data_IF_057104778534
#
_entry.id   IF_057104778534
#
_cell.length_a   1.000
_cell.length_b   1.000
_cell.length_c   1.000
_cell.angle_alpha   90.00
_cell.angle_beta   90.00
_cell.angle_gamma   90.00
#
_symmetry.space_group_name_H-M   'P 1'
#
loop_
_entity.id
_entity.type
_entity.pdbx_description
1 polymer ?
#
# COMPACT_ATOMS: atom_id res chain seq x y z
N UNK A 1 8.01 -3.63 39.40
CA UNK A 1 6.25 -3.74 39.25
C UNK A 1 6.28 -4.33 37.87
N UNK A 2 6.00 -5.72 37.35
CA UNK A 2 5.93 -6.03 36.30
C UNK A 2 4.91 -5.54 35.39
N UNK A 3 5.36 -5.07 34.43
CA UNK A 3 5.13 -3.96 33.37
C UNK A 3 3.61 -4.58 32.25
N UNK A 4 4.36 -6.31 32.67
CA UNK A 4 3.70 -7.49 31.43
C UNK A 4 2.28 -8.33 32.15
N UNK A 5 1.78 -7.60 33.26
CA UNK A 5 0.63 -8.31 33.97
C UNK A 5 -0.55 -7.96 33.29
N UNK A 6 -0.83 -6.63 33.02
CA UNK A 6 -1.83 -6.00 33.12
C UNK A 6 -2.68 -5.83 31.46
N UNK A 7 -2.11 -6.75 30.46
CA UNK A 7 -2.84 -6.78 29.31
C UNK A 7 -3.50 -7.79 28.74
N UNK A 8 -3.87 -8.77 29.97
CA UNK A 8 -4.25 -9.98 29.54
C UNK A 8 -5.37 -10.50 30.76
N UNK A 9 -6.42 -10.11 30.64
CA UNK A 9 -7.84 -9.86 30.94
C UNK A 9 -8.79 -9.70 30.54
N UNK A 10 -8.81 -9.85 29.46
CA UNK A 10 -10.47 -9.56 28.63
C UNK A 10 -10.03 -10.85 27.74
N UNK A 11 -10.80 -12.12 28.09
CA UNK A 11 -10.94 -13.53 27.29
C UNK A 11 -12.66 -12.89 26.67
N UNK A 12 -12.11 -12.50 25.20
CA UNK A 12 -13.15 -11.40 24.22
C UNK A 12 -14.25 -12.67 24.17
N UNK A 13 -15.51 -12.67 23.86
CA UNK A 13 -16.88 -13.37 23.98
C UNK A 13 -16.62 -14.02 22.53
N UNK A 14 -17.08 -15.17 21.85
CA UNK A 14 -17.16 -15.94 20.49
C UNK A 14 -17.68 -15.14 19.49
N UNK A 15 -18.88 -14.64 19.88
CA UNK A 15 -19.81 -14.63 18.94
C UNK A 15 -20.42 -13.35 18.83
N UNK A 16 -19.49 -12.12 18.27
CA UNK A 16 -19.36 -11.01 18.14
C UNK A 16 -18.39 -10.21 16.77
N UNK A 17 -18.58 -10.47 15.90
CA UNK A 17 -18.18 -10.69 14.65
C UNK A 17 -17.58 -8.98 14.53
N UNK A 18 -15.72 -8.93 14.51
CA UNK A 18 -15.44 -7.68 14.93
C UNK A 18 -14.82 -6.60 13.10
N UNK A 19 -14.76 -5.90 13.57
CA UNK A 19 -14.11 -5.17 12.17
C UNK A 19 -12.42 -4.84 12.92
N UNK A 20 -11.79 -5.56 11.98
CA UNK A 20 -10.08 -5.04 11.78
C UNK A 20 -9.52 -4.18 10.93
N UNK A 21 -9.00 -3.11 11.12
CA UNK A 21 -8.24 -2.55 10.78
C UNK A 21 -6.90 -2.47 10.25
N UNK A 22 -6.90 -2.79 8.62
CA UNK A 22 -4.78 -2.96 8.18
C UNK A 22 -4.46 -1.81 8.00
N UNK A 23 -3.63 -1.97 8.26
CA UNK A 23 -2.09 -0.52 7.24
C UNK A 23 -1.12 -1.42 6.51
N UNK A 24 -0.33 -0.87 5.59
CA UNK A 24 0.38 -1.43 4.80
C UNK A 24 0.19 -2.82 4.50
N UNK A 25 1.14 -3.76 4.62
CA UNK A 25 1.10 -5.64 4.49
C UNK A 25 1.73 -5.89 5.56
N UNK A 26 1.11 -6.03 7.05
CA UNK A 26 0.88 -7.00 8.00
C UNK A 26 1.22 -8.53 7.27
N UNK A 27 1.73 -8.87 8.67
CA UNK A 27 1.92 -10.86 7.75
C UNK A 27 0.94 -11.16 7.83
N UNK A 28 0.39 -12.13 6.14
CA UNK A 28 -0.53 -12.37 5.91
C UNK A 28 -1.07 -13.45 7.02
N UNK A 29 -0.45 -14.60 7.66
CA UNK A 29 -0.82 -15.41 8.61
C UNK A 29 -1.75 -14.57 10.15
N UNK A 30 -0.98 -13.19 10.49
CA UNK A 30 -2.11 -12.67 11.43
C UNK A 30 -3.11 -11.83 10.73
N UNK A 31 -3.18 -11.28 9.56
CA UNK A 31 -4.60 -11.21 8.78
C UNK A 31 -5.47 -12.30 8.80
N UNK A 32 -5.06 -13.63 8.23
CA UNK A 32 -5.83 -14.61 8.42
C UNK A 32 -6.76 -15.48 9.40
N UNK A 33 -5.58 -15.15 10.58
CA UNK A 33 -6.46 -15.37 12.08
C UNK A 33 -7.43 -15.16 12.00
N UNK A 34 -7.76 -13.27 11.83
CA UNK A 34 -8.83 -13.03 12.15
C UNK A 34 -10.04 -13.27 11.27
N UNK A 35 -9.83 -13.58 9.89
CA UNK A 35 -10.48 -13.94 8.74
C UNK A 35 -11.01 -15.31 8.73
N UNK A 36 -9.94 -16.00 9.31
CA UNK A 36 -10.82 -17.66 10.19
C UNK A 36 -11.74 -17.48 11.06
N UNK A 37 -11.44 -16.22 11.89
CA UNK A 37 -12.46 -16.58 13.13
C UNK A 37 -13.91 -15.30 12.42
N UNK A 38 -14.29 -15.13 11.49
CA UNK A 38 -14.96 -14.76 10.49
C UNK A 38 -15.12 -12.93 11.22
N UNK A 39 -14.13 -12.37 11.47
CA UNK A 39 -14.04 -10.55 11.64
C UNK A 39 -13.85 -10.30 10.51
N UNK A 40 -14.23 -8.99 10.16
CA UNK A 40 -14.19 -7.92 8.80
C UNK A 40 -12.51 -7.57 9.01
N UNK A 41 -12.11 -7.70 7.66
CA UNK A 41 -10.63 -7.14 7.99
C UNK A 41 -11.02 -6.07 6.51
N UNK A 42 -10.80 -4.75 7.19
CA UNK A 42 -10.78 -3.34 5.93
C UNK A 42 -9.18 -2.91 6.03
N UNK A 43 -9.07 -2.50 5.21
CA UNK A 43 -7.57 -1.69 4.30
C UNK A 43 -8.04 -0.07 4.78
N UNK A 44 -7.33 0.06 6.18
CA UNK A 44 -7.33 1.78 6.06
C UNK A 44 -6.87 2.98 5.59
N UNK A 45 -5.50 2.01 4.99
CA UNK A 45 -5.07 2.64 3.69
C UNK A 45 -5.79 3.37 2.31
N UNK A 46 -7.11 2.68 2.15
CA UNK A 46 -8.28 2.28 1.12
C UNK A 46 -8.57 4.05 1.28
N UNK A 47 -10.06 4.73 0.22
CA UNK A 47 -10.75 5.34 0.22
C UNK A 47 -11.89 4.95 0.90
N UNK A 48 -12.31 5.12 1.79
CA UNK A 48 -13.60 4.45 2.84
C UNK A 48 -14.91 5.50 2.35
N UNK A 49 -16.06 4.23 1.89
CA UNK A 49 -16.86 5.32 1.93
C UNK A 49 -17.32 5.73 2.87
N UNK A 50 -17.97 6.79 2.97
CA UNK A 50 -18.44 7.51 4.19
C UNK A 50 -17.47 8.09 5.21
N UNK A 51 -16.31 8.23 4.49
CA UNK A 51 -15.16 8.54 5.73
C UNK A 51 -14.19 10.17 4.59
N UNK A 52 -14.67 11.39 5.19
CA UNK A 52 -13.86 12.11 4.84
C UNK A 52 -12.03 12.50 5.61
N UNK A 53 -11.21 12.74 4.79
CA UNK A 53 -10.26 12.82 5.36
C UNK A 53 -10.10 14.27 5.81
N UNK A 54 -9.82 14.29 7.03
CA UNK A 54 -9.56 15.39 7.88
C UNK A 54 -8.27 15.77 8.18
N UNK A 55 -8.11 17.02 7.72
CA UNK A 55 -6.49 17.48 8.18
C UNK A 55 -6.31 18.15 9.98
N UNK A 56 -7.44 17.99 10.03
CA UNK A 56 -7.59 18.48 12.04
C UNK A 56 -6.65 17.71 12.57
N UNK A 57 -6.02 16.30 11.81
CA UNK A 57 -5.63 15.42 12.68
C UNK A 57 -3.74 15.33 12.93
N UNK A 58 -3.32 15.73 11.39
CA UNK A 58 -1.98 16.18 10.81
C UNK A 58 -1.95 16.84 10.00
N UNK A 59 -1.06 18.11 10.07
CA UNK A 59 -0.65 18.91 9.39
C UNK A 59 -0.96 18.94 7.87
N UNK A 60 -1.20 19.99 7.10
CA UNK A 60 -1.46 20.40 6.03
C UNK A 60 -0.32 19.44 5.11
N UNK A 61 0.23 19.63 4.91
CA UNK A 61 1.72 19.09 4.23
C UNK A 61 2.11 17.92 5.09
N UNK A 62 1.43 16.95 4.79
CA UNK A 62 1.72 15.72 5.15
C UNK A 62 1.40 14.65 4.28
N UNK A 63 2.00 13.08 4.49
CA UNK A 63 1.87 11.73 3.30
C UNK A 63 0.31 11.38 3.85
N UNK A 64 -0.47 11.78 2.37
CA UNK A 64 -2.14 11.68 1.89
C UNK A 64 -2.71 10.51 2.15
N UNK A 65 -1.91 9.37 1.97
CA UNK A 65 -2.27 8.37 2.84
C UNK A 65 -1.86 7.75 4.17
N UNK A 66 -0.97 8.43 4.53
CA UNK A 66 -1.15 8.62 6.13
C UNK A 66 -2.09 9.76 6.79
N UNK A 67 -2.79 10.41 5.58
CA UNK A 67 -4.34 11.21 6.61
C UNK A 67 -4.63 10.34 6.54
N UNK A 68 -5.12 9.81 4.93
CA UNK A 68 -6.15 8.82 5.00
C UNK A 68 -6.22 7.74 6.39
N UNK A 69 -5.08 7.12 6.57
CA UNK A 69 -5.22 5.78 7.80
C UNK A 69 -5.42 6.59 8.71
N UNK A 70 -5.19 7.63 9.37
CA UNK A 70 -5.46 8.50 10.22
C UNK A 70 -7.17 8.58 10.49
N UNK A 71 -7.27 9.38 9.85
CA UNK A 71 -8.79 9.58 9.25
C UNK A 71 -9.93 8.40 9.57
N UNK A 72 -9.70 7.31 8.70
CA UNK A 72 -10.22 5.99 8.56
C UNK A 72 -10.32 5.48 10.18
N UNK A 73 -8.95 5.38 10.35
CA UNK A 73 -9.48 4.75 12.16
C UNK A 73 -9.93 5.72 12.89
N UNK A 74 -9.94 7.08 12.98
CA UNK A 74 -10.22 7.74 14.29
C UNK A 74 -11.99 7.43 14.30
N UNK A 75 -12.40 7.46 12.42
CA UNK A 75 -13.95 8.16 12.20
C UNK A 75 -14.38 6.80 12.48
N UNK A 76 -13.83 5.18 12.34
CA UNK A 76 -14.54 4.47 12.29
C UNK A 76 -14.93 4.28 13.86
N UNK A 77 -13.26 4.15 14.47
CA UNK A 77 -13.43 3.89 16.05
C UNK A 77 -14.52 4.66 16.67
N UNK A 78 -14.48 5.99 16.19
CA UNK A 78 -15.41 6.86 17.12
C UNK A 78 -17.17 6.41 16.61
N UNK A 79 -17.28 5.71 15.36
CA UNK A 79 -18.55 5.32 15.45
C UNK A 79 -18.88 3.72 15.81
N UNK A 80 -17.70 3.06 16.90
CA UNK A 80 -18.04 2.03 17.36
C UNK A 80 -17.83 0.56 16.09
N UNK A 81 -17.25 1.48 15.00
CA UNK A 81 -17.51 0.16 14.20
C UNK A 81 -15.90 -0.36 13.60
N UNK A 82 -15.25 -0.22 14.27
CA UNK A 82 -13.10 -0.78 14.71
C UNK A 82 -13.06 -0.89 15.82
N UNK A 83 -12.49 -2.14 15.72
CA UNK A 83 -12.15 -3.06 17.45
C UNK A 83 -10.32 -3.56 17.51
N UNK A 84 -9.85 -3.44 16.49
CA UNK A 84 -8.31 -3.72 16.27
C UNK A 84 -7.92 -2.50 15.04
N UNK A 85 -6.91 -2.10 15.23
CA UNK A 85 -5.59 -1.86 14.15
C UNK A 85 -4.49 -2.88 14.07
N UNK A 86 -4.37 -3.38 13.22
CA UNK A 86 -3.13 -3.90 13.13
C UNK A 86 -1.99 -3.09 11.69
N UNK A 87 -1.06 -2.21 12.88
CA UNK A 87 -0.34 -1.57 11.88
C UNK A 87 0.86 -1.74 11.32
N UNK A 88 1.12 -2.24 9.94
CA UNK A 88 2.86 -2.60 9.38
C UNK A 88 3.21 -1.32 9.58
N UNK A 89 4.74 -1.08 10.07
CA UNK A 89 5.63 -0.03 10.43
C UNK A 89 6.69 -0.38 10.17
N UNK A 90 7.54 0.71 9.65
CA UNK A 90 9.25 0.70 9.74
C UNK A 90 9.37 0.10 8.16
N UNK A 91 10.01 -0.93 7.71
CA UNK A 91 11.01 -1.05 6.65
C UNK A 91 9.68 -1.44 5.66
N UNK A 92 8.62 -2.20 6.34
CA UNK A 92 7.10 -2.89 5.23
C UNK A 92 6.35 -1.51 4.82
N UNK A 93 6.79 -0.67 5.55
CA UNK A 93 5.63 0.73 5.29
C UNK A 93 6.32 2.18 5.12
N UNK A 94 6.54 2.27 6.28
CA UNK A 94 7.45 3.84 6.44
C UNK A 94 7.59 3.97 8.10
N UNK A 95 8.56 5.17 8.64
CA UNK A 95 8.53 5.92 10.06
C UNK A 95 7.26 6.48 10.23
N UNK A 96 6.75 6.91 8.83
CA UNK A 96 5.71 7.76 8.94
C UNK A 96 4.26 7.39 9.60
N UNK A 97 4.38 6.17 9.58
CA UNK A 97 3.36 5.13 10.30
C UNK A 97 3.60 4.52 11.70
N UNK A 98 5.10 4.85 12.32
CA UNK A 98 5.22 4.36 13.40
C UNK A 98 4.74 5.62 14.42
N UNK A 99 4.83 6.77 13.82
CA UNK A 99 4.64 8.20 14.38
C UNK A 99 2.87 8.36 15.08
N UNK A 100 2.39 8.01 13.52
CA UNK A 100 0.93 7.51 13.48
C UNK A 100 0.57 6.36 14.79
N UNK A 101 1.21 5.52 14.35
CA UNK A 101 0.45 4.16 15.58
C UNK A 101 0.71 4.76 17.22
N UNK A 102 1.83 5.47 17.55
CA UNK A 102 2.07 6.30 18.62
C UNK A 102 1.07 6.86 18.73
N UNK A 103 0.26 8.01 17.84
CA UNK A 103 -0.43 8.71 18.34
C UNK A 103 -1.69 7.99 18.33
N UNK A 104 -2.23 7.27 17.12
CA UNK A 104 -3.51 6.81 17.55
C UNK A 104 -3.59 5.74 18.67
N UNK A 105 -2.37 5.24 18.92
CA UNK A 105 -2.36 4.51 20.64
C UNK A 105 -2.81 5.27 21.54
N UNK A 106 -2.59 6.42 21.51
CA UNK A 106 -3.29 7.25 23.04
C UNK A 106 -4.62 8.25 22.72
N UNK A 107 -4.94 8.11 21.55
CA UNK A 107 -6.41 8.40 21.05
C UNK A 107 -7.12 7.58 21.51
N UNK A 108 -7.01 6.39 20.50
CA UNK A 108 -8.43 5.40 19.96
C UNK A 108 -8.72 4.63 21.79
N UNK A 109 -9.66 4.49 21.95
CA UNK A 109 -10.20 3.31 22.53
C UNK A 109 -10.11 2.17 22.34
N UNK A 110 -9.60 1.66 21.40
CA UNK A 110 -9.33 0.23 20.65
C UNK A 110 -7.39 0.09 20.75
N UNK A 111 -7.40 -1.21 20.71
CA UNK A 111 -5.68 -1.93 20.67
C UNK A 111 -5.22 -1.10 19.10
N UNK A 112 -4.53 -0.27 19.57
CA UNK A 112 -3.52 -0.49 17.77
C UNK A 112 -1.95 -1.08 18.08
N UNK A 113 -1.92 -1.92 17.65
CA UNK A 113 -0.60 -2.87 17.29
C UNK A 113 0.29 -2.67 16.50
N UNK A 114 1.07 -2.31 16.35
CA UNK A 114 2.85 -2.17 15.43
C UNK A 114 3.26 -3.60 15.17
N UNK A 115 2.67 -3.92 14.22
CA UNK A 115 3.11 -5.22 13.28
C UNK A 115 4.68 -4.66 12.40
N UNK A 116 5.69 -5.60 12.31
CA UNK A 116 6.72 -5.64 11.35
C UNK A 116 6.72 -6.90 9.85
N UNK A 117 6.27 -6.36 8.82
CA UNK A 117 6.59 -7.78 8.01
C UNK A 117 7.85 -7.91 7.31
N UNK A 118 8.82 -8.65 8.09
CA UNK A 118 10.30 -9.10 7.81
C UNK A 118 10.26 -10.04 6.56
N UNK A 119 8.65 -10.61 6.48
CA UNK A 119 8.93 -11.63 5.29
C UNK A 119 10.18 -11.87 4.47
N UNK A 120 10.78 -13.08 4.33
CA UNK A 120 11.55 -13.17 3.16
C UNK A 120 11.55 -14.19 2.32
N UNK A 121 10.71 -14.86 1.98
CA UNK A 121 9.70 -15.98 1.12
C UNK A 121 9.00 -15.36 1.17
N UNK A 122 8.77 -15.26 -0.36
CA UNK A 122 8.11 -14.51 -1.32
C UNK A 122 6.94 -15.47 -1.53
N UNK A 123 5.68 -15.04 -1.91
CA UNK A 123 4.38 -15.69 -2.61
C UNK A 123 4.81 -15.55 -3.98
N UNK A 124 5.77 -14.78 -4.45
CA UNK A 124 5.09 -14.57 -6.00
C UNK A 124 4.40 -13.26 -6.29
N UNK A 125 4.70 -12.98 -7.40
CA UNK A 125 4.17 -11.70 -8.24
C UNK A 125 3.70 -11.85 -9.54
N UNK A 126 2.72 -13.04 -10.15
CA UNK A 126 2.45 -12.87 -11.36
C UNK A 126 1.54 -11.86 -11.71
N UNK A 127 0.59 -11.01 -10.90
CA UNK A 127 -0.16 -9.71 -11.28
C UNK A 127 0.76 -8.81 -12.33
N UNK A 128 2.02 -8.34 -11.26
CA UNK A 128 2.83 -7.64 -11.60
C UNK A 128 3.50 -7.72 -13.41
N UNK A 129 3.60 -9.17 -13.77
CA UNK A 129 4.07 -9.30 -15.03
C UNK A 129 2.97 -9.81 -16.00
N UNK A 130 1.71 -9.52 -15.75
CA UNK A 130 0.58 -10.35 -16.49
C UNK A 130 0.40 -9.19 -17.23
N UNK A 131 -0.68 -9.25 -18.33
CA UNK A 131 -0.97 -8.62 -19.44
C UNK A 131 -1.89 -7.65 -19.58
N UNK A 132 -2.61 -7.86 -18.21
CA UNK A 132 -3.69 -7.04 -17.74
C UNK A 132 -3.92 -5.63 -17.82
N UNK A 133 -4.04 -4.11 -18.11
CA UNK A 133 -4.00 -3.15 -18.22
C UNK A 133 -3.42 -2.51 -16.12
N UNK A 134 -2.38 -1.84 -16.57
CA UNK A 134 -1.69 -1.00 -14.91
C UNK A 134 -2.78 -0.86 -13.85
N UNK A 135 -3.94 -0.23 -14.61
CA UNK A 135 -5.08 0.08 -13.19
C UNK A 135 -5.14 -1.27 -12.42
N UNK A 136 -5.48 -1.86 -13.62
CA UNK A 136 -6.56 -3.22 -13.09
C UNK A 136 -5.37 -4.22 -12.29
N UNK A 137 -4.10 -4.16 -12.51
CA UNK A 137 -3.36 -4.69 -11.91
C UNK A 137 -2.80 -4.34 -10.42
N UNK A 138 -2.96 -3.14 -10.01
CA UNK A 138 -2.95 -2.04 -9.02
C UNK A 138 -4.13 -2.39 -8.13
N UNK A 139 -5.33 -2.31 -8.56
CA UNK A 139 -6.60 -2.56 -8.17
C UNK A 139 -5.89 -4.26 -7.58
N UNK A 140 -6.09 -5.14 -8.46
CA UNK A 140 -6.01 -6.79 -7.79
C UNK A 140 -5.10 -6.76 -6.76
N UNK A 141 -3.51 -5.93 -6.93
CA UNK A 141 -2.18 -6.33 -5.78
C UNK A 141 -3.38 -5.86 -4.83
N UNK A 142 -3.48 -4.11 -4.37
CA UNK A 142 -3.94 -3.92 -3.49
C UNK A 142 -4.71 -4.83 -2.78
N UNK A 143 -6.18 -5.38 -3.39
CA UNK A 143 -7.23 -6.69 -2.92
C UNK A 143 -6.63 -7.43 -2.19
N UNK A 144 -5.25 -8.35 -2.81
CA UNK A 144 -4.88 -9.56 -2.11
C UNK A 144 -3.92 -9.11 -1.12
N UNK A 145 -3.87 -7.71 -1.01
CA UNK A 145 -3.33 -7.55 0.68
C UNK A 145 -3.73 -8.37 2.10
N UNK A 146 -5.31 -8.13 1.61
CA UNK A 146 -6.22 -8.71 2.76
C UNK A 146 -7.11 -9.75 1.81
N UNK A 147 -7.31 -10.26 0.86
CA UNK A 147 -7.96 -11.32 -0.01
C UNK A 147 -7.02 -12.29 -0.36
N UNK A 148 -7.66 -13.39 -0.53
CA UNK A 148 -7.03 -14.59 -1.69
C UNK A 148 -7.10 -13.91 -2.93
N UNK A 149 -6.28 -13.94 -3.98
CA UNK A 149 -6.48 -14.14 -5.21
C UNK A 149 -7.76 -15.01 -5.55
N UNK A 150 -8.76 -14.62 -6.69
CA UNK A 150 -10.02 -15.24 -7.23
C UNK A 150 -8.79 -16.11 -8.55
N UNK A 151 -9.19 -17.58 -7.64
CA UNK A 151 -8.56 -18.66 -8.80
C UNK A 151 -9.77 -18.72 -9.89
N UNK A 152 -10.25 -17.93 -9.98
CA UNK A 152 -10.80 -17.61 -12.08
C UNK A 152 -9.91 -16.64 -12.88
N UNK A 153 -9.49 -16.44 -12.22
CA UNK A 153 -8.47 -14.64 -12.62
C UNK A 153 -7.41 -15.61 -13.18
N UNK A 154 -7.39 -15.53 -14.59
CA UNK A 154 -6.22 -16.06 -15.69
C UNK A 154 -5.30 -14.76 -15.74
N UNK A 155 -3.66 -15.11 -15.43
CA UNK A 155 -2.57 -14.04 -15.36
C UNK A 155 -1.80 -14.77 -16.62
N UNK A 156 -1.51 -14.53 -17.77
CA UNK A 156 -0.85 -14.40 -18.84
C UNK A 156 0.25 -13.50 -18.31
N UNK A 157 1.96 -14.32 -18.10
CA UNK A 157 2.70 -13.28 -18.29
C UNK A 157 2.72 -12.92 -19.86
N UNK A 158 3.81 -11.73 -19.70
CA UNK A 158 4.18 -11.20 -20.76
C UNK A 158 5.19 -10.65 -20.60
N UNK A 159 5.48 -10.05 -21.76
CA UNK A 159 7.08 -9.33 -21.73
C UNK A 159 6.64 -7.97 -21.40
N UNK A 160 7.46 -6.85 -20.92
CA UNK A 160 7.41 -5.47 -20.61
C UNK A 160 7.52 -4.40 -21.63
N UNK A 161 6.58 -4.00 -21.94
CA UNK A 161 6.38 -2.67 -23.21
C UNK A 161 7.12 -1.58 -22.39
N UNK A 162 6.34 -1.32 -21.25
CA UNK A 162 7.05 -0.04 -20.36
C UNK A 162 6.67 -0.67 -18.67
N UNK A 163 7.47 -0.07 -17.67
CA UNK A 163 7.72 -0.30 -16.32
C UNK A 163 7.26 1.19 -15.76
N UNK A 164 6.12 0.82 -14.07
CA UNK A 164 6.03 1.10 -13.30
C UNK A 164 6.46 0.71 -12.55
N UNK A 165 7.55 1.92 -11.40
CA UNK A 165 7.90 1.47 -10.19
C UNK A 165 7.48 2.53 -9.22
N UNK A 166 6.96 1.93 -8.06
CA UNK A 166 6.40 2.69 -7.28
C UNK A 166 5.33 2.00 -6.20
N UNK A 167 4.80 3.00 -5.57
CA UNK A 167 3.57 2.28 -4.36
C UNK A 167 2.69 2.99 -4.91
N UNK A 168 1.58 2.24 -4.67
CA UNK A 168 -0.22 2.68 -5.00
C UNK A 168 -0.37 3.83 -5.09
N UNK A 169 -0.56 4.68 -6.17
CA UNK A 169 -0.59 6.30 -6.47
C UNK A 169 -2.03 6.75 -5.58
N UNK A 170 -2.61 7.55 -4.73
CA UNK A 170 -3.98 8.01 -4.05
C UNK A 170 -5.23 8.42 -5.36
N UNK A 171 -4.48 8.82 -6.77
CA UNK A 171 -5.19 8.98 -7.73
C UNK A 171 -4.91 7.68 -8.69
N UNK A 172 -5.91 6.72 -9.14
CA UNK A 172 -5.59 5.68 -10.57
C UNK A 172 -5.95 6.10 -11.17
N UNK A 173 -6.20 7.42 -11.89
CA UNK A 173 -6.25 8.03 -13.08
C UNK A 173 -4.98 8.08 -14.04
N UNK A 174 -3.65 8.17 -13.23
CA UNK A 174 -2.84 8.04 -13.27
C UNK A 174 -2.50 6.81 -14.22
N UNK A 175 -2.85 5.52 -13.48
CA UNK A 175 -2.57 4.24 -14.17
C UNK A 175 -3.00 4.16 -15.78
N UNK A 176 -3.72 4.68 -16.35
CA UNK A 176 -4.63 4.99 -17.08
C UNK A 176 -3.72 5.49 -18.32
N UNK A 177 -2.75 6.03 -17.92
CA UNK A 177 -1.84 6.72 -18.70
C UNK A 177 -0.97 5.76 -19.47
N UNK A 178 -1.01 4.27 -19.37
CA UNK A 178 0.09 3.33 -19.43
C UNK A 178 -0.53 2.00 -20.37
N UNK A 179 0.29 1.81 -21.32
CA UNK A 179 0.20 0.71 -21.84
C UNK A 179 -0.10 -0.47 -21.33
N UNK A 180 -0.99 -1.38 -22.20
CA UNK A 180 -0.90 -2.86 -21.88
C UNK A 180 0.28 -3.60 -21.79
N UNK A 181 0.09 -4.30 -21.07
CA UNK A 181 2.08 -5.15 -20.82
C UNK A 181 2.73 -4.15 -19.97
N UNK A 182 2.38 -2.93 -19.54
CA UNK A 182 3.38 -2.68 -18.18
C UNK A 182 3.71 -3.25 -17.01
N UNK A 183 4.99 -3.29 -16.79
CA UNK A 183 5.23 -4.25 -15.56
C UNK A 183 4.89 -3.51 -14.25
N UNK A 184 4.74 -3.88 -13.21
CA UNK A 184 4.78 -3.33 -11.66
C UNK A 184 6.51 -3.69 -11.61
N UNK A 185 7.05 -2.65 -10.88
CA UNK A 185 8.60 -2.75 -10.07
C UNK A 185 8.08 -2.06 -8.92
N UNK A 186 9.36 -2.26 -7.99
CA UNK A 186 9.50 -1.16 -6.89
C UNK A 186 8.52 -2.39 -5.51
N UNK A 187 7.95 -1.03 -4.43
CA UNK A 187 7.11 -1.51 -3.45
C UNK A 187 5.85 -1.86 -3.62
N UNK A 188 4.62 -1.89 -4.66
CA UNK A 188 3.87 -2.47 -5.24
C UNK A 188 4.34 -3.97 -5.31
N UNK A 189 5.42 -4.25 -6.22
CA UNK A 189 5.71 -5.56 -6.10
C UNK A 189 5.85 -6.77 -5.44
N UNK A 190 6.79 -5.77 -3.98
CA UNK A 190 7.00 -6.41 -2.81
C UNK A 190 5.23 -6.61 -2.16
N UNK A 191 4.90 -6.46 -2.63
CA UNK A 191 3.42 -5.89 -1.84
C UNK A 191 2.05 -7.08 -2.02
N UNK A 192 2.58 -7.25 -3.54
CA UNK A 192 2.09 -9.01 -4.34
C UNK A 192 2.52 -9.62 -3.46
N UNK A 193 4.32 -9.82 -3.61
CA UNK A 193 5.12 -11.12 -3.46
C UNK A 193 5.32 -11.14 -1.72
N UNK A 194 4.23 -10.27 -0.84
CA UNK A 194 3.78 -10.57 0.62
C UNK A 194 5.13 -10.37 1.41
N UNK A 195 6.12 -9.35 0.93
CA UNK A 195 7.51 -9.21 1.48
C UNK A 195 7.56 -7.88 1.32
N UNK A 196 7.03 -6.85 1.75
CA UNK A 196 6.72 -5.78 1.42
C UNK A 196 8.33 -4.91 2.16
N UNK A 197 9.27 -5.07 2.69
CA UNK A 197 10.16 -5.03 3.41
C UNK A 197 11.75 -5.58 2.58
N UNK A 198 11.29 -6.22 1.49
CA UNK A 198 12.25 -6.79 0.32
C UNK A 198 12.75 -6.08 -0.43
N UNK A 199 13.93 -5.33 0.03
CA UNK A 199 14.64 -4.00 -0.81
C UNK A 199 15.96 -4.73 -1.66
N UNK A 200 15.92 -5.79 -2.12
CA UNK A 200 16.29 -6.47 -3.24
C UNK A 200 15.48 -6.56 -4.30
N UNK A 201 14.09 -7.54 -4.02
CA UNK A 201 13.58 -7.09 -4.94
C UNK A 201 12.54 -5.85 -5.12
N UNK A 202 12.80 -4.70 -4.54
CA UNK A 202 12.55 -3.42 -4.49
C UNK A 202 12.74 -2.46 -5.60
N UNK A 203 14.51 -3.28 -5.92
CA UNK A 203 15.74 -2.69 -6.58
C UNK A 203 15.76 -3.21 -7.98
N UNK A 204 15.05 -4.75 -8.03
CA UNK A 204 15.08 -5.04 -9.73
C UNK A 204 14.34 -4.47 -10.21
N UNK A 205 14.71 -4.34 -11.82
CA UNK A 205 14.53 -3.97 -12.55
C UNK A 205 14.87 -4.26 -14.35
N UNK A 206 14.33 -4.58 -15.67
CA UNK A 206 14.15 -4.96 -16.50
C UNK A 206 15.10 -3.90 -17.19
N UNK A 207 16.31 -4.39 -17.99
CA UNK A 207 17.25 -3.64 -17.89
C UNK A 207 16.81 -3.03 -19.85
N UNK A 208 17.16 -1.65 -20.08
CA UNK A 208 16.09 -1.36 -21.21
C UNK A 208 14.75 -0.85 -21.33
N UNK A 209 14.19 -1.61 -20.11
CA UNK A 209 12.87 -1.38 -19.92
C UNK A 209 12.48 0.70 -19.47
N UNK A 210 12.11 1.20 -20.78
CA UNK A 210 11.10 2.69 -20.32
C UNK A 210 10.34 2.75 -19.17
N UNK A 211 10.81 3.18 -18.18
CA UNK A 211 10.33 2.77 -16.84
C UNK A 211 9.73 4.65 -15.87
N UNK A 212 8.71 4.87 -15.27
CA UNK A 212 8.20 5.57 -15.03
C UNK A 212 8.31 5.26 -13.54
N UNK A 213 9.10 5.94 -12.64
CA UNK A 213 9.31 6.25 -11.41
C UNK A 213 8.69 7.16 -10.18
N UNK A 214 7.45 6.36 -9.57
CA UNK A 214 6.39 7.26 -9.02
C UNK A 214 6.77 7.58 -7.56
N UNK A 215 6.45 8.39 -7.08
CA UNK A 215 6.38 8.82 -5.46
C UNK A 215 4.99 9.69 -5.31
N UNK A 216 4.52 9.01 -4.00
CA UNK A 216 3.61 10.25 -3.31
C UNK A 216 4.93 11.40 -3.04
N UNK A 217 3.86 12.63 -2.75
CA UNK A 217 4.42 13.67 -1.54
C UNK A 217 4.79 12.95 -0.36
N UNK A 218 5.55 13.66 0.01
CA UNK A 218 6.14 13.05 1.17
C UNK A 218 6.16 11.80 1.61
N UNK A 219 6.57 10.70 0.77
CA UNK A 219 6.61 9.33 1.11
C UNK A 219 8.30 9.21 1.12
N UNK A 220 8.97 8.35 1.83
CA UNK A 220 9.95 8.28 2.22
C UNK A 220 10.77 7.43 0.88
N UNK A 221 10.02 6.56 -0.03
CA UNK A 221 10.71 5.94 -1.35
C UNK A 221 10.50 7.39 -2.26
N UNK A 222 10.56 8.36 -2.11
CA UNK A 222 10.67 9.85 -3.10
C UNK A 222 12.50 9.56 -3.38
N UNK A 223 13.30 9.62 -2.12
CA UNK A 223 14.30 8.81 -2.57
C UNK A 223 15.14 8.01 -3.28
N UNK A 224 14.44 7.31 -3.19
CA UNK A 224 14.91 5.44 -4.20
C UNK A 224 14.51 5.65 -5.38
N UNK A 225 13.08 6.36 -5.60
CA UNK A 225 12.53 6.89 -6.99
C UNK A 225 13.24 7.39 -7.91
N UNK A 226 13.61 8.65 -7.30
CA UNK A 226 14.75 9.66 -7.80
C UNK A 226 15.77 8.94 -7.95
N UNK A 227 16.69 8.39 -7.35
CA UNK A 227 17.85 7.84 -7.95
C UNK A 227 17.76 6.61 -8.64
N UNK A 228 16.80 5.48 -8.74
CA UNK A 228 16.73 4.67 -9.78
C UNK A 228 16.07 5.40 -11.35
N UNK A 229 15.34 6.30 -11.00
CA UNK A 229 14.57 7.09 -12.56
C UNK A 229 16.06 7.89 -13.12
N UNK A 230 17.36 8.29 -12.16
CA UNK A 230 18.38 8.80 -12.67
C UNK A 230 19.29 7.52 -13.13
N UNK A 231 19.30 6.72 -12.70
CA UNK A 231 20.29 4.96 -13.25
C UNK A 231 20.42 4.88 -14.56
N UNK A 232 18.38 4.71 -14.51
CA UNK A 232 17.98 3.83 -15.36
C UNK A 232 17.12 4.79 -16.55
N UNK A 233 17.59 5.80 -16.18
CA UNK A 233 17.04 7.35 -17.97
C UNK A 233 15.51 7.02 -17.48
N UNK A 234 15.01 6.95 -16.74
CA UNK A 234 13.81 6.91 -16.71
C UNK A 234 13.14 8.08 -16.07
N UNK A 235 11.63 8.46 -16.19
CA UNK A 235 10.55 9.51 -15.65
C UNK A 235 10.87 9.37 -14.17
N UNK A 236 10.90 10.62 -13.55
CA UNK A 236 10.35 10.54 -12.19
C UNK A 236 9.55 11.49 -11.81
N UNK A 237 8.18 10.97 -10.93
CA UNK A 237 7.00 11.43 -11.27
C UNK A 237 6.52 11.70 -9.05
N UNK A 238 6.78 12.67 -9.35
CA UNK A 238 5.76 13.12 -7.57
C UNK A 238 4.80 13.77 -8.10
N UNK A 239 3.89 12.91 -7.18
CA UNK A 239 2.68 13.94 -7.46
C UNK A 239 2.09 13.55 -5.71
N UNK A 240 1.08 14.26 -5.35
CA UNK A 240 0.15 14.45 -4.32
C UNK A 240 -1.06 13.67 -4.27
N UNK A 241 -2.00 14.18 -4.13
CA UNK A 241 -3.37 13.68 -4.00
C UNK A 241 -4.53 13.55 -5.58
N UNK A 242 -3.69 14.31 -6.82
CA UNK A 242 -4.70 14.53 -7.59
C UNK A 242 -3.64 14.62 -8.83
N UNK A 243 -3.96 13.89 -10.07
CA UNK A 243 -2.98 13.73 -11.47
C UNK A 243 -3.39 15.51 -11.95
N UNK A 244 -2.25 16.62 -11.83
CA UNK A 244 -2.29 17.12 -13.02
C UNK A 244 -2.45 17.07 -13.97
N UNK A 245 -2.63 18.01 -14.76
CA UNK A 245 -2.47 18.42 -16.12
C UNK A 245 -0.95 18.51 -16.91
N UNK A 246 -0.12 19.17 -16.14
CA UNK A 246 1.37 18.99 -16.57
C UNK A 246 2.17 17.64 -16.21
N UNK A 247 1.36 16.81 -15.13
CA UNK A 247 2.21 15.62 -15.21
C UNK A 247 1.83 14.55 -16.12
N UNK A 248 0.29 14.81 -16.19
CA UNK A 248 -0.54 13.71 -17.29
C UNK A 248 -0.05 13.82 -18.37
N UNK A 249 0.43 15.23 -18.93
CA UNK A 249 1.37 15.59 -20.34
C UNK A 249 2.92 14.88 -20.51
N UNK A 250 3.48 14.87 -18.99
CA UNK A 250 4.79 14.34 -18.83
C UNK A 250 5.34 12.95 -19.02
N UNK A 251 4.26 12.23 -18.54
CA UNK A 251 4.13 11.01 -18.29
C UNK A 251 3.27 10.31 -19.93
N UNK A 252 2.76 10.76 -20.69
CA UNK A 252 2.19 10.70 -21.92
C UNK A 252 3.11 11.13 -22.83
N UNK A 253 3.87 12.28 -22.89
CA UNK A 253 5.19 12.30 -23.79
C UNK A 253 6.15 11.51 -23.57
N UNK A 254 6.70 11.16 -22.22
CA UNK A 254 7.93 9.73 -22.06
C UNK A 254 7.42 8.44 -22.52
N UNK A 255 6.11 8.04 -22.47
CA UNK A 255 5.61 6.59 -23.12
C UNK A 255 5.42 7.10 -24.61
N UNK A 256 4.97 7.76 -25.24
CA UNK A 256 5.19 8.26 -26.91
C UNK A 256 6.32 8.24 -27.58
N UNK A 257 7.36 8.50 -27.08
CA UNK A 257 8.76 8.93 -26.72
C UNK A 257 9.39 7.39 -26.85
N UNK A 258 9.24 6.84 -25.97
CA UNK A 258 10.15 5.72 -25.58
C UNK A 258 9.55 4.04 -25.64
N UNK A 259 8.06 4.25 -25.97
CA UNK A 259 7.76 2.95 -26.28
C UNK A 259 7.08 2.79 -27.39
N UNK A 260 7.47 1.68 -28.03
CA UNK A 260 7.63 1.02 -29.58
C UNK A 260 6.58 0.45 -29.67
#
# INVERSE_FOLDING_TARGET
MDYNKCLMKKEFNKEERRTVGIVGVPHWEEIQKYGKRGDTIIDLDDALPDVSVEDSYLPKTYCSILKRVTSNAITLAQAGKLHLVLADVGEGKCDGMRYIASFLRGLLPIPVVEVRNTNSTGCGFPICQSQLPLREKMELIVETVSNQLNPSIKLQKTAPSCGFWGVPPSDFALLELFPPNTHIYGWTRCMENKTPANRELELELDEGVPTVFFSQNFCQRSALAFHLAKKHQGLFVQMDHHLTKSIRAMVEAFIKFNVS
#
